data_IF_731116862351
#
_entry.id   IF_731116862351
#
_cell.length_a   1.000
_cell.length_b   1.000
_cell.length_c   1.000
_cell.angle_alpha   90.00
_cell.angle_beta   90.00
_cell.angle_gamma   90.00
#
_symmetry.space_group_name_H-M   'P 1'
#
loop_
_entity.id
_entity.type
_entity.pdbx_description
1 polymer ?
#
# COMPACT_ATOMS: atom_id res chain seq x y z
N UNK A 1 1.88 11.33 -22.44
CA UNK A 1 2.44 11.79 -21.28
C UNK A 1 2.70 10.25 -20.83
N UNK A 2 3.73 10.30 -19.81
CA UNK A 2 4.35 8.73 -19.35
C UNK A 2 4.15 9.15 -17.70
N UNK A 3 3.49 8.39 -17.04
CA UNK A 3 2.98 7.91 -16.00
C UNK A 3 3.75 6.92 -15.53
N UNK A 4 4.90 7.24 -14.17
CA UNK A 4 5.53 6.54 -13.69
C UNK A 4 4.70 5.79 -12.03
N UNK A 5 4.68 4.45 -12.21
CA UNK A 5 3.65 4.18 -11.42
C UNK A 5 4.03 2.56 -10.61
N UNK A 6 3.76 2.45 -9.38
CA UNK A 6 3.95 1.22 -8.81
C UNK A 6 3.15 -0.10 -9.72
N UNK A 7 3.16 -1.43 -9.09
CA UNK A 7 3.01 -2.22 -10.25
C UNK A 7 1.44 -2.57 -9.87
N UNK A 8 0.96 -2.08 -9.04
CA UNK A 8 -0.47 -2.45 -8.49
C UNK A 8 -1.90 -1.48 -9.05
N UNK A 9 -1.14 -0.69 -9.98
CA UNK A 9 -1.80 0.89 -10.33
C UNK A 9 -3.01 -0.05 -11.23
N UNK A 10 -3.81 0.24 -11.32
CA UNK A 10 -5.15 -0.12 -12.70
C UNK A 10 -5.80 1.23 -13.15
N UNK A 11 -5.76 1.68 -14.54
CA UNK A 11 -6.30 2.41 -15.45
C UNK A 11 -6.84 1.84 -16.27
N UNK A 12 -8.30 1.54 -16.24
CA UNK A 12 -8.56 0.71 -17.41
C UNK A 12 -8.62 1.33 -19.07
N UNK A 13 -8.31 0.32 -19.86
CA UNK A 13 -8.36 0.78 -21.46
C UNK A 13 -9.52 1.90 -22.06
N UNK A 14 -10.77 1.56 -21.24
CA UNK A 14 -11.83 2.70 -21.30
C UNK A 14 -11.49 3.93 -20.81
N UNK A 15 -10.95 4.43 -19.54
CA UNK A 15 -10.62 5.42 -18.97
C UNK A 15 -8.99 6.27 -19.83
N UNK A 16 -8.54 5.26 -20.45
CA UNK A 16 -6.91 5.84 -21.33
C UNK A 16 -7.64 6.08 -22.62
N UNK A 17 -8.57 5.48 -23.10
CA UNK A 17 -9.52 6.03 -24.32
C UNK A 17 -9.91 7.37 -23.81
N UNK A 18 -10.50 7.49 -23.02
CA UNK A 18 -11.50 9.02 -22.61
C UNK A 18 -10.25 10.09 -22.09
N UNK A 19 -9.70 9.73 -21.47
CA UNK A 19 -8.81 10.75 -21.18
C UNK A 19 -7.95 11.37 -22.77
N UNK A 20 -7.16 10.02 -23.27
CA UNK A 20 -7.05 10.44 -24.85
C UNK A 20 -7.95 11.46 -25.65
N UNK A 21 -8.90 10.90 -26.07
CA UNK A 21 -10.10 11.74 -26.98
C UNK A 21 -10.09 13.03 -26.45
N UNK A 22 -10.69 13.56 -25.01
CA UNK A 22 -11.01 14.76 -23.95
C UNK A 22 -9.61 15.61 -24.23
N UNK A 23 -8.30 15.14 -24.29
CA UNK A 23 -6.70 15.76 -23.86
C UNK A 23 -6.10 15.70 -25.44
N UNK A 24 -5.98 15.10 -25.84
CA UNK A 24 -5.43 15.06 -27.33
C UNK A 24 -4.05 14.23 -26.85
N UNK A 25 -3.41 13.97 -25.56
CA UNK A 25 -2.10 13.34 -25.11
C UNK A 25 -2.58 12.24 -25.15
N UNK A 26 -1.86 10.91 -25.53
CA UNK A 26 -1.38 9.73 -25.59
C UNK A 26 -0.81 9.01 -24.21
N UNK A 27 -1.15 8.53 -23.39
CA UNK A 27 -0.82 7.67 -21.92
C UNK A 27 0.70 6.76 -22.23
N UNK A 28 1.68 6.50 -21.47
CA UNK A 28 2.21 5.53 -21.48
C UNK A 28 2.24 5.19 -19.64
N UNK A 29 2.19 3.87 -19.30
CA UNK A 29 1.90 3.25 -17.86
C UNK A 29 3.64 2.76 -17.71
N UNK A 30 4.45 3.20 -17.22
CA UNK A 30 5.73 2.55 -16.89
C UNK A 30 5.55 2.16 -15.45
N UNK A 31 6.18 1.20 -15.14
CA UNK A 31 5.84 0.18 -13.58
C UNK A 31 7.22 0.28 -13.25
N UNK A 32 7.63 0.51 -11.79
CA UNK A 32 8.46 0.41 -11.18
C UNK A 32 9.04 -0.68 -10.06
N UNK A 33 8.06 -1.55 -9.68
CA UNK A 33 7.99 -2.26 -8.67
C UNK A 33 6.87 -1.51 -7.27
N UNK A 34 7.38 -1.96 -6.65
CA UNK A 34 6.50 -1.32 -5.22
C UNK A 34 6.88 -0.37 -5.20
N UNK A 35 6.31 1.20 -4.01
CA UNK A 35 5.80 2.35 -3.94
C UNK A 35 7.41 2.85 -3.44
N UNK A 36 8.15 1.84 -2.58
CA UNK A 36 9.77 2.47 -2.67
C UNK A 36 10.51 1.96 -3.43
N UNK A 37 10.28 1.55 -4.08
CA UNK A 37 11.18 1.25 -5.55
C UNK A 37 10.61 2.01 -6.22
N UNK A 38 8.91 2.84 -6.72
CA UNK A 38 8.88 3.53 -7.31
C UNK A 38 9.97 4.99 -6.76
N UNK A 39 9.68 5.64 -5.52
CA UNK A 39 10.18 6.42 -5.24
C UNK A 39 11.95 6.57 -5.50
N UNK A 40 12.29 5.63 -4.78
CA UNK A 40 14.15 5.26 -5.55
C UNK A 40 14.63 5.64 -7.04
N UNK A 41 13.41 5.19 -7.91
CA UNK A 41 13.44 5.31 -9.47
C UNK A 41 13.89 6.86 -9.17
N UNK A 42 12.60 7.38 -9.27
CA UNK A 42 12.13 8.96 -9.23
C UNK A 42 13.24 9.87 -9.16
N UNK A 43 13.86 9.60 -7.68
CA UNK A 43 14.97 10.11 -6.87
C UNK A 43 16.55 9.92 -7.77
N UNK A 44 16.44 8.81 -8.15
CA UNK A 44 18.08 8.78 -9.52
C UNK A 44 17.68 8.92 -10.40
N UNK A 45 16.48 8.95 -11.21
CA UNK A 45 16.50 9.76 -12.61
C UNK A 45 15.83 11.09 -12.17
N UNK A 46 15.89 12.41 -10.90
CA UNK A 46 15.16 13.13 -11.27
C UNK A 46 15.98 14.61 -11.74
N UNK A 47 17.25 14.54 -12.51
CA UNK A 47 17.89 15.21 -13.43
C UNK A 47 17.93 14.97 -14.40
N UNK A 48 16.77 13.83 -14.92
CA UNK A 48 16.91 13.50 -16.33
C UNK A 48 15.55 12.46 -16.35
N UNK A 49 14.11 13.21 -15.84
CA UNK A 49 13.16 12.10 -15.47
C UNK A 49 12.48 11.50 -16.69
N UNK A 50 12.14 10.26 -15.94
CA UNK A 50 12.00 9.33 -17.01
C UNK A 50 10.56 9.49 -17.31
N UNK A 51 9.62 9.85 -16.91
CA UNK A 51 7.93 10.52 -16.57
C UNK A 51 7.77 11.83 -16.54
N UNK A 52 6.82 12.06 -16.82
CA UNK A 52 5.98 13.14 -16.54
C UNK A 52 5.27 13.42 -15.55
N UNK A 53 4.55 12.87 -15.04
CA UNK A 53 4.09 12.10 -14.00
C UNK A 53 4.15 11.08 -12.92
N UNK A 54 3.79 10.91 -11.75
CA UNK A 54 3.98 9.81 -10.80
C UNK A 54 2.57 9.78 -10.24
N UNK A 55 2.28 8.42 -10.06
CA UNK A 55 1.01 8.20 -9.25
C UNK A 55 1.44 6.65 -8.25
N UNK A 56 1.59 6.98 -7.25
CA UNK A 56 1.33 5.99 -5.72
C UNK A 56 2.48 5.93 -4.42
N UNK A 57 3.25 7.50 -5.10
CA UNK A 57 4.05 7.95 -3.51
C UNK A 57 2.79 8.28 -2.58
N UNK A 58 3.45 7.55 -1.73
CA UNK A 58 2.00 7.80 -0.86
C UNK A 58 2.62 7.75 0.77
N UNK A 59 2.26 8.59 2.10
CA UNK A 59 2.54 9.90 3.17
C UNK A 59 3.71 8.94 3.92
N UNK A 60 3.89 7.70 3.74
CA UNK A 60 5.26 7.00 4.27
C UNK A 60 6.55 7.11 3.45
N UNK A 61 6.95 7.56 1.86
CA UNK A 61 7.55 7.83 1.53
C UNK A 61 7.52 9.47 0.77
N UNK A 62 6.49 10.09 1.17
CA UNK A 62 5.72 11.67 0.53
C UNK A 62 7.37 12.71 1.04
N UNK A 63 7.70 12.47 1.81
CA UNK A 63 8.51 13.39 2.92
C UNK A 63 10.14 13.35 1.79
N UNK A 64 10.51 12.09 1.90
CA UNK A 64 11.78 11.86 0.95
C UNK A 64 11.45 12.19 -0.23
N UNK A 65 10.57 11.93 -1.07
CA UNK A 65 10.41 12.64 -2.65
C UNK A 65 10.49 13.95 -2.10
N UNK A 66 9.72 14.75 -1.50
CA UNK A 66 9.70 16.08 -1.10
C UNK A 66 10.92 16.59 -1.27
N UNK A 67 11.98 16.18 0.34
CA UNK A 67 13.25 16.73 0.23
C UNK A 67 14.27 16.35 -1.10
N UNK A 68 14.23 15.12 -2.09
CA UNK A 68 14.66 15.18 -3.08
C UNK A 68 14.49 15.93 -4.23
N UNK A 69 13.80 16.67 -4.35
CA UNK A 69 12.88 17.51 -5.06
C UNK A 69 12.04 16.56 -6.46
N UNK A 70 11.23 15.62 -5.78
CA UNK A 70 10.86 14.74 -7.19
C UNK A 70 9.51 15.55 -8.02
N UNK A 71 8.94 16.45 -6.90
CA UNK A 71 7.85 17.42 -7.52
C UNK A 71 8.21 18.86 -6.94
N UNK A 72 7.88 19.84 -7.50
CA UNK A 72 7.78 21.53 -7.49
C UNK A 72 6.39 21.45 -6.73
N UNK A 73 5.63 21.01 -7.38
CA UNK A 73 4.33 21.74 -6.78
C UNK A 73 3.47 20.25 -6.15
N UNK A 74 2.84 20.70 -4.85
CA UNK A 74 2.03 19.61 -3.88
C UNK A 74 1.21 18.73 -4.67
N UNK A 75 1.53 17.40 -4.47
CA UNK A 75 1.30 15.99 -5.52
C UNK A 75 -0.85 16.48 -4.66
N UNK A 76 -1.64 15.77 -5.09
CA UNK A 76 -2.65 15.64 -5.19
C UNK A 76 -3.23 14.11 -4.78
N UNK A 77 -3.79 14.10 -3.56
CA UNK A 77 -4.38 12.51 -3.00
C UNK A 77 -5.25 11.74 -3.85
N UNK A 78 -5.17 10.97 -4.20
CA UNK A 78 -5.83 10.26 -5.37
C UNK A 78 -7.06 9.06 -4.68
N UNK A 79 -6.32 7.88 -3.70
CA UNK A 79 -6.85 7.30 -2.94
C UNK A 79 -6.40 7.06 -1.63
N UNK A 80 -7.01 6.00 -0.81
CA UNK A 80 -6.85 6.06 0.62
C UNK A 80 -6.83 4.72 0.75
N UNK A 81 -6.36 3.62 1.70
CA UNK A 81 -6.43 2.56 2.88
C UNK A 81 -6.12 2.94 4.04
N UNK A 82 -6.47 1.41 5.02
CA UNK A 82 -5.65 1.39 6.22
C UNK A 82 -5.30 0.20 5.48
N UNK A 83 -3.39 0.06 6.04
CA UNK A 83 -3.19 -0.82 6.07
C UNK A 83 -2.95 -1.71 7.16
N UNK A 84 -3.73 -3.09 6.89
CA UNK A 84 -4.26 -4.04 8.49
C UNK A 84 -3.48 -5.25 7.69
N UNK A 85 -3.59 -6.41 8.69
CA UNK A 85 -2.94 -7.72 8.60
C UNK A 85 -4.63 -8.31 8.11
N UNK A 86 -4.45 -9.15 7.36
CA UNK A 86 -5.85 -10.27 6.86
C UNK A 86 -5.53 -11.51 7.10
N UNK A 87 -6.45 -12.45 7.21
CA UNK A 87 -6.39 -13.95 7.16
C UNK A 87 -7.63 -14.38 6.54
N UNK A 88 -6.76 -15.95 5.70
CA UNK A 88 -7.81 -17.02 5.21
C UNK A 88 -8.56 -17.61 5.99
N UNK A 89 -9.78 -17.33 6.22
CA UNK A 89 -11.32 -17.83 6.42
C UNK A 89 -11.04 -19.34 6.93
N UNK A 90 -10.95 -19.57 5.62
CA UNK A 90 -10.99 -21.00 5.14
C UNK A 90 -9.94 -21.80 5.62
N UNK A 91 -8.36 -21.55 6.15
CA UNK A 91 -7.33 -22.26 5.98
C UNK A 91 -7.65 -22.02 7.80
N UNK A 92 -7.92 -20.85 8.28
CA UNK A 92 -8.00 -21.30 9.92
C UNK A 92 -9.53 -21.81 10.50
N UNK A 93 -10.25 -22.26 9.46
CA UNK A 93 -11.53 -23.22 9.41
C UNK A 93 -10.89 -24.49 9.67
N UNK A 94 -10.23 -24.83 8.63
CA UNK A 94 -9.87 -26.52 8.01
C UNK A 94 -8.56 -26.65 9.42
N UNK A 95 -7.72 -25.90 9.81
CA UNK A 95 -7.13 -25.62 10.68
C UNK A 95 -7.36 -25.89 12.35
N UNK A 96 -8.71 -25.67 12.71
CA UNK A 96 -9.04 -25.74 13.71
C UNK A 96 -8.49 -24.24 15.01
N UNK A 97 -7.48 -24.05 14.28
CA UNK A 97 -7.04 -22.49 14.73
C UNK A 97 -7.96 -21.49 14.99
N UNK A 98 -7.67 -20.47 16.64
CA UNK A 98 -8.60 -19.39 16.09
C UNK A 98 -7.69 -18.20 15.32
N UNK A 99 -8.54 -17.59 14.60
CA UNK A 99 -7.61 -16.38 14.28
C UNK A 99 -7.05 -15.16 14.95
N UNK A 100 -6.28 -14.99 14.75
CA UNK A 100 -6.07 -13.72 15.82
C UNK A 100 -6.92 -12.78 15.59
N UNK A 101 -6.81 -11.72 16.74
CA UNK A 101 -7.53 -10.24 16.59
C UNK A 101 -6.92 -8.67 16.86
N UNK A 102 -5.33 -9.41 16.81
CA UNK A 102 -4.38 -7.95 17.10
C UNK A 102 -3.23 -8.71 16.72
N UNK A 103 -2.76 -7.58 15.44
CA UNK A 103 -0.76 -7.92 14.81
C UNK A 103 -0.42 -8.03 15.86
N UNK A 104 -0.59 -7.82 17.53
CA UNK A 104 0.36 -7.86 18.70
C UNK A 104 0.09 -9.65 18.66
N UNK A 105 -0.43 -10.21 18.71
CA UNK A 105 -0.44 -11.96 18.65
C UNK A 105 0.38 -12.65 17.88
N UNK A 106 0.90 -11.99 16.48
CA UNK A 106 1.27 -12.80 15.15
C UNK A 106 2.69 -13.43 15.65
N UNK A 107 3.43 -12.67 17.69
CA UNK A 107 4.25 -13.30 17.72
C UNK A 107 4.06 -14.52 18.53
N UNK A 108 2.92 -15.01 19.06
CA UNK A 108 2.57 -16.05 19.65
C UNK A 108 2.90 -17.45 19.22
N UNK A 109 3.14 -18.42 20.15
CA UNK A 109 3.60 -19.52 19.04
C UNK A 109 2.65 -19.97 18.41
N UNK A 110 1.57 -20.31 18.34
CA UNK A 110 0.01 -20.54 17.66
C UNK A 110 -0.01 -19.52 16.40
N UNK A 111 0.79 -19.13 16.31
CA UNK A 111 1.00 -18.35 14.78
C UNK A 111 2.42 -18.51 13.86
N UNK A 112 3.01 -19.40 14.69
CA UNK A 112 4.58 -19.50 14.41
C UNK A 112 4.46 -20.06 12.79
N UNK A 113 5.55 -19.35 11.81
CA UNK A 113 5.35 -19.44 10.41
C UNK A 113 4.06 -19.16 9.63
N UNK A 114 3.22 -18.29 10.21
CA UNK A 114 1.58 -18.10 9.43
C UNK A 114 2.02 -16.73 8.96
N UNK A 115 2.44 -15.91 8.94
CA UNK A 115 2.19 -14.58 8.97
C UNK A 115 3.47 -14.25 7.61
N UNK A 116 2.49 -13.37 6.55
CA UNK A 116 3.92 -12.33 5.58
C UNK A 116 3.76 -11.48 5.98
N UNK A 117 4.42 -10.71 6.00
CA UNK A 117 5.15 -9.23 5.45
C UNK A 117 5.91 -8.82 4.90
N UNK A 118 5.72 -7.26 4.25
CA UNK A 118 6.66 -6.43 3.41
C UNK A 118 7.67 -6.06 3.81
N UNK A 119 8.80 -6.19 2.71
CA UNK A 119 10.08 -5.33 3.57
C UNK A 119 9.98 -3.75 3.15
N UNK A 120 9.67 -3.18 4.33
CA UNK A 120 9.63 -1.61 4.67
C UNK A 120 10.99 -0.88 4.14
N UNK A 121 11.78 -1.46 3.32
CA UNK A 121 12.29 -0.52 2.03
C UNK A 121 12.46 -0.38 0.92
N UNK A 122 11.25 -1.21 0.75
CA UNK A 122 10.47 -1.26 -1.02
C UNK A 122 9.05 -1.39 -0.91
N UNK A 123 7.85 -1.41 0.13
CA UNK A 123 7.15 -1.51 0.08
C UNK A 123 6.74 -0.73 0.89
N UNK A 124 5.36 0.32 0.47
CA UNK A 124 4.37 1.28 1.66
C UNK A 124 3.98 0.68 2.87
N UNK A 125 3.07 -1.15 2.45
CA UNK A 125 2.57 -1.59 3.39
C UNK A 125 3.07 -2.22 4.70
N UNK A 126 4.78 -2.34 4.13
CA UNK A 126 6.00 -2.72 5.36
C UNK A 126 6.94 -1.67 5.89
N UNK A 127 6.34 -0.53 5.30
CA UNK A 127 7.11 1.21 5.96
C UNK A 127 5.42 1.81 6.82
N UNK A 128 4.37 1.07 6.40
CA UNK A 128 3.06 1.72 7.52
C UNK A 128 3.48 0.99 8.58
N UNK A 129 3.25 -0.35 8.72
CA UNK A 129 3.34 -1.37 9.60
C UNK A 129 4.56 -1.12 10.58
N UNK A 130 5.63 -1.08 10.30
CA UNK A 130 7.11 -0.56 10.65
C UNK A 130 6.82 1.00 11.65
N UNK A 131 6.43 2.04 11.11
CA UNK A 131 5.33 2.75 11.83
C UNK A 131 4.58 2.43 12.63
N UNK A 132 3.56 1.69 12.11
CA UNK A 132 2.43 1.38 13.31
C UNK A 132 3.13 1.17 14.68
N UNK A 133 4.24 0.18 14.39
CA UNK A 133 5.11 -0.45 15.71
C UNK A 133 5.51 0.26 16.71
N UNK A 134 6.14 1.82 15.69
CA UNK A 134 6.70 2.53 16.50
C UNK A 134 6.01 3.47 17.13
N UNK A 135 4.93 3.63 16.48
CA UNK A 135 3.13 4.14 17.21
C UNK A 135 3.04 3.54 18.92
N UNK A 136 2.88 2.35 18.53
CA UNK A 136 2.00 1.32 19.48
C UNK A 136 2.73 1.05 20.42
N UNK A 137 4.11 1.32 20.59
CA UNK A 137 5.17 0.75 21.48
C UNK A 137 6.00 2.31 22.35
N UNK A 138 6.58 2.49 23.35
CA UNK A 138 6.62 3.57 24.15
C UNK A 138 8.09 3.89 23.52
N UNK A 139 9.03 2.53 23.23
CA UNK A 139 10.44 2.71 22.98
C UNK A 139 10.73 2.10 22.04
N UNK A 140 12.09 2.55 21.21
CA UNK A 140 12.79 2.00 20.01
C UNK A 140 13.25 0.15 20.70
N UNK A 141 13.37 0.16 21.42
CA UNK A 141 14.04 -1.00 22.20
C UNK A 141 12.65 -2.70 22.19
N UNK A 142 11.49 -1.79 22.87
CA UNK A 142 10.32 -2.49 22.55
C UNK A 142 9.84 -3.19 21.09
N UNK A 143 9.78 -2.08 20.08
CA UNK A 143 9.68 -2.16 18.84
C UNK A 143 10.50 -3.00 18.40
N UNK A 144 11.94 -3.01 18.67
CA UNK A 144 13.05 -3.94 18.15
C UNK A 144 13.05 -5.56 18.72
N UNK A 145 12.20 -5.62 20.21
CA UNK A 145 11.91 -7.16 20.93
C UNK A 145 10.85 -7.42 20.02
N UNK A 146 9.69 -6.39 19.75
CA UNK A 146 8.75 -6.80 18.83
C UNK A 146 8.75 -7.63 16.98
N UNK A 147 10.22 -7.34 16.72
CA UNK A 147 10.26 -7.49 15.51
C UNK A 147 11.31 -8.48 15.39
N UNK A 148 11.92 -8.78 16.53
CA UNK A 148 12.97 -9.77 16.95
C UNK A 148 11.96 -11.25 17.34
N UNK A 149 10.96 -11.10 18.37
CA UNK A 149 10.13 -11.94 18.53
C UNK A 149 9.27 -12.81 17.31
N UNK A 150 8.93 -12.19 16.19
CA UNK A 150 8.03 -11.54 14.83
C UNK A 150 9.25 -12.82 14.16
N UNK A 151 10.06 -12.57 14.04
CA UNK A 151 11.79 -13.06 12.86
C UNK A 151 11.75 -14.50 13.83
N UNK A 152 11.46 -14.58 14.87
CA UNK A 152 12.06 -15.72 16.01
C UNK A 152 10.42 -16.61 15.64
N UNK A 153 9.20 -16.16 15.43
CA UNK A 153 8.35 -16.77 15.27
C UNK A 153 7.86 -17.28 13.82
N UNK A 154 9.40 -17.61 13.08
CA UNK A 154 8.94 -18.03 11.19
C UNK A 154 8.44 -16.71 10.61
N UNK A 155 8.55 -15.50 11.10
CA UNK A 155 7.71 -14.54 10.47
C UNK A 155 8.30 -14.44 8.24
N UNK A 156 7.57 -14.43 7.38
CA UNK A 156 8.10 -14.65 6.14
C UNK A 156 8.18 -12.79 5.72
N UNK A 157 9.00 -12.25 5.03
CA UNK A 157 9.41 -11.11 4.80
C UNK A 157 9.10 -11.18 3.49
N UNK A 158 8.34 -10.22 2.22
CA UNK A 158 8.38 -10.61 0.96
C UNK A 158 9.13 -9.20 0.56
N UNK A 159 9.45 -9.06 -0.71
CA UNK A 159 10.08 -8.05 -1.61
C UNK A 159 8.92 -6.98 -1.82
N UNK A 160 7.68 -7.51 -1.77
CA UNK A 160 6.64 -6.37 -2.47
C UNK A 160 5.28 -6.84 -1.77
N UNK A 161 4.23 -6.13 -2.16
CA UNK A 161 2.51 -6.45 -1.51
C UNK A 161 2.27 -7.35 -2.85
N UNK A 162 2.90 -7.09 -3.99
CA UNK A 162 1.97 -8.73 -4.90
C UNK A 162 2.53 -9.66 -5.13
N UNK A 163 4.05 -9.73 -4.02
CA UNK A 163 4.91 -10.69 -3.79
C UNK A 163 4.48 -11.48 -2.36
N UNK A 164 3.80 -10.66 -1.60
CA UNK A 164 2.92 -11.23 -0.20
C UNK A 164 1.58 -11.74 -0.67
N UNK A 165 0.92 -10.67 -1.25
CA UNK A 165 -0.63 -10.97 -1.97
C UNK A 165 -0.78 -12.55 -2.54
N UNK A 166 -0.29 -12.43 -3.95
CA UNK A 166 -0.82 -13.31 -5.10
C UNK A 166 0.54 -14.42 -5.12
N UNK A 167 1.43 -14.65 -4.40
CA UNK A 167 2.57 -15.51 -4.12
C UNK A 167 2.52 -16.41 -2.96
N UNK A 168 2.76 -15.62 -1.97
CA UNK A 168 2.86 -15.64 -0.76
C UNK A 168 1.58 -16.54 0.16
N UNK A 169 0.57 -15.33 0.16
CA UNK A 169 -0.64 -15.82 0.76
C UNK A 169 -1.44 -17.21 0.63
N UNK A 170 -2.61 -17.58 1.35
CA UNK A 170 -2.96 -19.02 1.19
C UNK A 170 -3.90 -19.13 -0.24
N UNK A 171 -4.66 -17.39 -0.51
CA UNK A 171 -6.16 -17.89 -0.98
C UNK A 171 -5.34 -17.82 -2.59
N UNK A 172 -3.73 -17.60 -3.12
CA UNK A 172 -3.59 -17.73 -3.99
C UNK A 172 -2.39 -18.63 -4.04
N UNK A 173 -2.58 -19.97 -3.27
CA UNK A 173 -2.06 -20.83 -3.20
C UNK A 173 -0.57 -20.77 -2.69
N UNK A 174 0.05 -19.78 -1.81
CA UNK A 174 0.71 -20.00 -0.86
C UNK A 174 1.01 -20.33 0.23
N UNK A 175 1.83 -20.39 1.24
CA UNK A 175 1.93 -21.31 2.48
C UNK A 175 1.54 -19.90 3.85
N UNK A 176 0.96 -18.98 3.63
CA UNK A 176 0.79 -18.31 4.41
C UNK A 176 -0.48 -17.82 4.67
N UNK A 177 -1.08 -17.84 5.99
CA UNK A 177 -2.32 -17.94 5.77
C UNK A 177 -2.49 -16.18 6.40
N UNK A 178 -1.81 -15.56 7.32
CA UNK A 178 -1.60 -14.28 7.61
C UNK A 178 -1.22 -13.32 6.51
N UNK A 179 -1.38 -12.00 6.24
CA UNK A 179 -0.68 -11.65 4.91
C UNK A 179 -1.40 -9.86 5.47
N UNK A 180 0.23 -9.49 5.42
CA UNK A 180 -0.17 -7.67 5.95
C UNK A 180 -0.38 -6.93 4.51
N UNK A 181 -1.92 -6.47 4.27
CA UNK A 181 -3.05 -5.97 3.42
C UNK A 181 -3.54 -4.69 3.53
N UNK A 182 -4.37 -4.54 3.23
CA UNK A 182 -5.79 -3.52 3.50
C UNK A 182 -6.71 -4.03 4.12
N UNK A 183 -7.46 -3.12 5.21
CA UNK A 183 -8.70 -3.04 5.39
C UNK A 183 -9.54 -3.17 4.28
N UNK A 184 -9.98 -2.57 3.06
CA UNK A 184 -10.66 -3.18 2.48
C UNK A 184 -10.21 -4.17 1.51
N UNK A 185 -8.86 -5.41 1.60
CA UNK A 185 -8.77 -6.15 0.71
C UNK A 185 -9.93 -7.33 0.83
N UNK A 186 -10.55 -7.54 1.95
CA UNK A 186 -11.97 -8.70 1.71
C UNK A 186 -12.81 -8.43 1.09
N UNK A 187 -13.03 -7.15 0.25
CA UNK A 187 -14.00 -6.88 -0.92
C UNK A 187 -13.49 -7.77 -2.20
N UNK A 188 -11.98 -7.67 -2.57
CA UNK A 188 -11.80 -8.45 -3.89
C UNK A 188 -11.79 -10.26 -3.30
N UNK A 189 -12.29 -10.52 -2.24
CA UNK A 189 -11.96 -11.79 -2.05
C UNK A 189 -13.64 -12.33 -1.85
N UNK A 190 -14.56 -11.97 -2.63
CA UNK A 190 -15.97 -12.53 -1.86
C UNK A 190 -16.31 -13.13 -3.23
N UNK A 191 -16.56 -14.43 -2.72
CA UNK A 191 -16.75 -15.93 -3.52
C UNK A 191 -17.88 -15.57 -4.20
N UNK A 192 -18.61 -16.45 -4.69
CA UNK A 192 -20.09 -16.20 -5.76
C UNK A 192 -20.92 -16.62 -4.75
N UNK A 193 -20.88 -16.98 -3.66
CA UNK A 193 -21.95 -17.08 -2.61
C UNK A 193 -22.34 -16.14 -1.80
N UNK A 194 -21.25 -15.02 -2.39
CA UNK A 194 -21.23 -13.59 -1.62
C UNK A 194 -20.59 -13.49 -0.28
N UNK A 195 -19.80 -14.47 0.06
CA UNK A 195 -18.73 -14.53 1.49
C UNK A 195 -17.60 -14.28 1.09
N UNK A 196 -16.78 -13.37 2.50
CA UNK A 196 -15.48 -13.09 1.95
C UNK A 196 -14.48 -14.16 2.05
N UNK A 197 -13.56 -14.50 1.48
CA UNK A 197 -12.88 -15.37 1.40
C UNK A 197 -11.81 -14.92 2.99
N UNK A 198 -11.81 -13.87 3.22
CA UNK A 198 -10.97 -13.12 3.93
C UNK A 198 -11.27 -12.64 5.02
N UNK A 199 -11.01 -11.74 6.10
CA UNK A 199 -11.10 -10.84 6.92
C UNK A 199 -10.14 -10.02 7.65
N UNK A 200 -9.88 -8.66 7.33
CA UNK A 200 -9.29 -7.74 7.95
C UNK A 200 -8.79 -7.34 9.98
N UNK A 201 -7.81 -7.51 10.33
CA UNK A 201 -8.05 -6.92 11.52
C UNK A 201 -7.98 -5.50 11.66
N UNK A 202 -9.16 -4.94 11.75
CA UNK A 202 -9.40 -3.81 11.90
C UNK A 202 -8.79 -2.42 12.89
N UNK A 203 -7.85 -3.20 13.58
CA UNK A 203 -7.20 -2.67 15.08
C UNK A 203 -5.99 -2.01 14.89
N UNK A 204 -5.43 -0.42 15.50
CA UNK A 204 -4.28 -0.30 14.86
C UNK A 204 -3.60 -0.25 14.09
N UNK A 205 -4.29 0.26 12.81
CA UNK A 205 -3.96 0.00 11.07
C UNK A 205 -3.40 1.58 10.78
N UNK A 206 -2.29 2.02 9.89
CA UNK A 206 -1.88 2.66 9.37
C UNK A 206 -2.89 3.63 7.98
N UNK A 207 -3.28 4.18 8.21
CA UNK A 207 -3.84 5.20 7.13
C UNK A 207 -2.71 5.79 6.07
N UNK A 208 -3.07 4.61 5.14
CA UNK A 208 -2.35 5.31 3.69
C UNK A 208 -2.85 5.84 2.33
N UNK A 209 -2.51 7.01 2.25
CA UNK A 209 -2.90 7.79 1.62
C UNK A 209 -1.79 7.84 0.11
N UNK A 210 -2.26 7.44 -1.35
CA UNK A 210 -1.54 7.59 -2.15
C UNK A 210 -2.11 8.95 -2.66
N UNK A 211 -0.88 9.77 -3.41
CA UNK A 211 -0.38 10.57 -4.60
C UNK A 211 -0.12 10.73 -5.99
N UNK A 212 -0.69 11.48 -6.39
CA UNK A 212 -0.44 11.87 -7.77
C UNK A 212 0.18 13.35 -8.27
N UNK A 213 1.45 13.38 -8.88
CA UNK A 213 1.85 14.78 -9.72
C UNK A 213 2.31 14.79 -10.50
N UNK A 214 3.06 15.68 -10.52
CA UNK A 214 3.92 16.30 -11.95
C UNK A 214 5.75 16.02 -11.13
N UNK A 215 6.37 15.24 -12.09
CA UNK A 215 7.57 15.21 -11.94
C UNK A 215 8.14 16.23 -11.96
N UNK A 216 9.27 16.72 -11.25
CA UNK A 216 9.89 18.29 -11.49
C UNK A 216 10.77 18.19 -12.73
N UNK A 217 10.84 19.01 -13.73
CA UNK A 217 11.60 18.67 -14.73
C UNK A 217 11.02 17.99 -16.29
N UNK A 218 9.84 17.47 -15.84
CA UNK A 218 9.15 16.70 -16.71
C UNK A 218 9.15 17.52 -18.22
N UNK A 219 9.31 17.11 -19.02
CA UNK A 219 9.13 17.72 -20.84
C UNK A 219 8.00 17.92 -21.49
N UNK A 220 6.84 17.00 -20.33
CA UNK A 220 5.28 17.50 -20.73
C UNK A 220 4.89 18.15 -19.67
N UNK A 221 4.96 18.83 -19.23
CA UNK A 221 4.09 19.20 -17.31
C UNK A 221 2.76 19.62 -17.54
N UNK A 222 2.13 20.11 -19.04
CA UNK A 222 1.36 20.19 -18.83
C UNK A 222 -0.07 18.99 -19.31
N UNK A 223 0.61 18.22 -19.79
CA UNK A 223 -0.05 16.39 -20.07
C UNK A 223 0.05 15.72 -18.55
N UNK A 224 1.13 16.19 -17.96
CA UNK A 224 0.94 15.54 -16.79
C UNK A 224 -0.21 15.96 -15.71
N UNK A 225 -0.26 17.27 -15.61
CA UNK A 225 -1.65 17.90 -15.27
C UNK A 225 -2.89 17.79 -15.22
N UNK A 226 -2.95 17.49 -16.65
CA UNK A 226 -4.12 17.13 -17.35
C UNK A 226 -4.32 15.28 -16.83
N UNK A 227 -3.47 14.98 -16.61
CA UNK A 227 -3.84 13.24 -16.24
C UNK A 227 -4.02 13.56 -14.97
N UNK A 228 -3.55 14.11 -14.00
CA UNK A 228 -3.33 14.37 -12.66
C UNK A 228 -5.11 14.44 -12.67
N UNK A 229 -5.41 15.97 -13.16
CA UNK A 229 -6.83 16.74 -13.19
C UNK A 229 -8.08 15.05 -13.24
N UNK A 230 -7.35 14.47 -14.43
CA UNK A 230 -8.31 13.66 -14.74
C UNK A 230 -8.22 12.62 -13.74
N UNK A 231 -7.25 12.05 -13.35
CA UNK A 231 -7.53 10.92 -11.79
C UNK A 231 -8.28 12.08 -10.87
N UNK A 232 -8.43 13.36 -10.29
CA UNK A 232 -9.45 13.66 -9.47
C UNK A 232 -10.65 13.78 -9.99
N UNK A 233 -10.70 13.27 -11.45
CA UNK A 233 -12.15 13.23 -12.14
C UNK A 233 -12.97 12.31 -11.56
N UNK A 234 -14.43 12.29 -11.56
CA UNK A 234 -15.37 11.52 -11.16
C UNK A 234 -15.36 9.70 -11.82
N UNK A 235 -15.04 9.96 -13.18
CA UNK A 235 -14.87 8.60 -13.65
C UNK A 235 -13.93 7.72 -13.12
N UNK A 236 -12.45 8.45 -13.23
CA UNK A 236 -11.52 8.02 -12.47
C UNK A 236 -11.76 7.60 -11.10
N UNK A 237 -12.28 8.41 -10.15
CA UNK A 237 -12.78 8.13 -8.65
C UNK A 237 -13.55 7.31 -8.66
N UNK A 238 -14.83 6.75 -9.18
CA UNK A 238 -15.71 5.76 -9.31
C UNK A 238 -15.42 4.18 -9.60
N UNK A 239 -14.58 4.49 -10.05
CA UNK A 239 -13.60 2.81 -10.72
C UNK A 239 -12.48 2.48 -9.85
N UNK A 240 -11.52 3.74 -9.07
CA UNK A 240 -10.37 3.00 -8.04
C UNK A 240 -10.83 1.95 -6.40
N UNK A 241 -12.14 1.96 -6.41
CA UNK A 241 -12.91 0.76 -5.59
C UNK A 241 -12.46 -0.76 -6.05
N UNK A 242 -13.19 -0.73 -7.62
CA UNK A 242 -13.34 -2.07 -7.96
C UNK A 242 -11.82 -2.17 -8.87
N UNK A 243 -11.25 -1.15 -9.55
CA UNK A 243 -10.26 -1.14 -9.91
C UNK A 243 -8.37 -2.17 -9.08
N UNK A 244 -8.43 -0.70 -7.92
CA UNK A 244 -7.38 -1.39 -6.92
C UNK A 244 -7.68 -1.60 -5.31
N UNK A 245 -8.92 -1.86 -5.36
CA UNK A 245 -9.59 -2.41 -3.83
C UNK A 245 -9.15 -1.22 -3.03
N UNK A 246 -9.07 0.62 -2.90
CA UNK A 246 -9.03 1.33 -1.95
C UNK A 246 -10.47 2.04 -2.23
N UNK A 247 -10.08 3.02 -1.31
CA UNK A 247 -10.82 4.30 -1.22
C UNK A 247 -11.09 5.35 -2.47
N UNK A 248 -11.62 6.03 -2.79
CA UNK A 248 -11.30 7.17 -3.50
C UNK A 248 -10.70 8.35 -2.55
N UNK A 249 -10.02 9.49 -3.08
CA UNK A 249 -9.64 10.46 -1.89
C UNK A 249 -10.62 11.48 -2.52
N UNK A 250 -10.97 11.88 -3.73
CA UNK A 250 -12.71 12.61 -3.69
C UNK A 250 -14.09 12.67 -2.85
N UNK A 251 -14.79 13.43 -1.98
CA UNK A 251 -15.79 13.61 -1.43
C UNK A 251 -16.44 13.36 -2.32
N UNK A 252 -17.56 12.59 -1.89
CA UNK A 252 -19.00 12.22 -2.34
C UNK A 252 -19.09 11.74 -3.79
N UNK A 253 -17.91 10.90 -4.17
CA UNK A 253 -17.69 9.89 -4.70
C UNK A 253 -19.01 8.44 -4.27
N UNK A 254 -19.56 7.81 -5.51
CA UNK A 254 -20.48 6.71 -5.02
C UNK A 254 -19.01 5.27 -5.25
N UNK A 255 -19.81 4.41 -4.12
CA UNK A 255 -18.71 3.38 -3.87
C UNK A 255 -19.57 2.33 -4.27
N UNK A 256 -19.51 1.04 -4.82
CA UNK A 256 -20.18 0.08 -5.43
C UNK A 256 -20.25 -0.59 -3.75
N UNK A 257 -22.41 -0.71 -3.76
CA UNK A 257 -22.87 -1.24 -1.96
C UNK A 257 -21.91 -2.51 -1.96
N UNK A 258 -21.92 -3.29 -2.97
CA UNK A 258 -21.35 -4.77 -2.97
C UNK A 258 -20.10 -4.81 -2.25
N UNK A 259 -19.12 -3.53 -2.89
CA UNK A 259 -17.66 -3.70 -2.39
C UNK A 259 -18.21 -2.69 -1.21
N UNK A 260 -18.55 -2.06 -1.09
CA UNK A 260 -18.30 -1.26 0.85
C UNK A 260 -18.95 -2.02 1.95
N UNK A 261 -19.76 -3.39 1.52
CA UNK A 261 -19.76 -4.53 2.66
C UNK A 261 -18.63 -5.01 3.11
N UNK A 262 -17.81 -4.94 1.87
CA UNK A 262 -16.74 -5.87 2.85
C UNK A 262 -15.48 -5.16 2.64
N UNK A 263 -15.30 -3.83 2.27
CA UNK A 263 -14.10 -2.77 2.71
C UNK A 263 -15.01 -1.95 4.32
N UNK A 264 -14.72 -2.45 4.95
CA UNK A 264 -14.62 -1.84 6.36
C UNK A 264 -13.33 -1.02 6.68
N UNK A 265 -13.73 0.22 6.56
CA UNK A 265 -12.57 0.82 7.10
C UNK A 265 -11.81 0.48 8.52
N UNK A 266 -10.68 0.44 8.73
CA UNK A 266 -10.02 0.24 10.26
C UNK A 266 -10.79 1.48 11.63
N UNK A 267 -10.98 0.01 12.40
CA UNK A 267 -11.15 0.56 13.39
C UNK A 267 -10.70 1.58 14.55
N UNK A 268 -9.50 1.51 14.35
CA UNK A 268 -8.50 2.21 15.45
C UNK A 268 -7.33 2.53 13.97
N UNK A 269 -6.86 3.80 13.80
CA UNK A 269 -5.26 3.89 13.42
C UNK A 269 -4.43 4.42 14.11
N UNK A 270 -3.28 4.21 13.72
CA UNK A 270 -2.18 5.10 14.57
C UNK A 270 -1.55 5.39 13.27
N UNK A 271 0.10 5.60 14.03
CA UNK A 271 1.32 6.92 12.89
C UNK A 271 0.88 7.82 12.46
N UNK A 272 -0.42 8.36 12.29
CA UNK A 272 -0.59 9.48 11.67
C UNK A 272 0.65 10.88 12.24
N UNK A 273 0.45 10.70 13.34
CA UNK A 273 1.08 12.00 13.86
C UNK A 273 2.72 11.86 14.25
N UNK A 274 3.05 10.67 13.66
CA UNK A 274 4.82 10.22 13.18
C UNK A 274 5.33 11.17 12.22
N UNK A 275 6.56 11.79 12.77
CA UNK A 275 7.41 12.14 11.89
C UNK A 275 8.44 11.41 10.71
N UNK A 276 7.81 10.23 9.91
CA UNK A 276 8.18 9.20 9.78
C UNK A 276 9.70 9.47 8.37
N UNK A 277 9.51 10.77 7.78
CA UNK A 277 10.51 11.24 7.24
C UNK A 277 11.80 11.52 7.80
N UNK A 278 11.58 12.34 9.25
CA UNK A 278 12.17 12.16 10.01
C UNK A 278 13.70 11.31 10.79
N UNK A 279 12.29 10.16 10.56
CA UNK A 279 12.81 8.85 11.75
C UNK A 279 12.85 7.63 11.00
N UNK A 280 12.98 7.77 9.53
CA UNK A 280 12.76 6.62 8.70
C UNK A 280 14.19 5.83 8.43
N UNK A 281 15.19 6.39 8.29
CA UNK A 281 16.48 6.17 8.03
C UNK A 281 16.71 5.54 8.88
N UNK A 282 16.55 5.47 10.64
CA UNK A 282 16.91 4.93 12.05
C UNK A 282 15.95 3.43 12.01
N UNK A 283 14.82 3.90 11.60
CA UNK A 283 13.79 2.90 12.11
C UNK A 283 14.12 1.75 11.06
N UNK A 284 14.66 1.96 9.61
CA UNK A 284 14.74 0.66 8.52
C UNK A 284 16.50 0.26 8.99
N UNK A 285 17.50 1.25 8.96
CA UNK A 285 18.95 0.34 9.68
C UNK A 285 18.31 -0.63 11.11
N UNK A 286 17.40 -0.26 11.98
CA UNK A 286 17.15 -0.69 12.98
C UNK A 286 16.50 -2.45 12.71
N UNK A 287 15.37 -2.01 11.78
CA UNK A 287 14.37 -3.62 11.20
C UNK A 287 15.69 -4.32 10.42
N UNK A 288 16.38 -3.76 9.84
CA UNK A 288 17.47 -4.47 8.58
C UNK A 288 18.39 -5.34 10.00
N UNK A 289 18.61 -4.68 11.32
CA UNK A 289 20.10 -5.56 11.77
C UNK A 289 19.15 -6.40 12.40
N UNK A 290 17.79 -6.46 13.19
CA UNK A 290 16.75 -7.75 13.21
C UNK A 290 16.93 -8.83 12.02
N UNK A 291 16.83 -8.41 10.72
CA UNK A 291 16.76 -9.27 9.57
C UNK A 291 18.00 -9.52 8.90
N UNK A 292 19.41 -9.32 9.59
CA UNK A 292 20.35 -9.33 8.79
C UNK A 292 20.97 -10.83 9.02
N UNK A 293 20.75 -11.71 9.65
CA UNK A 293 21.29 -12.95 9.82
C UNK A 293 20.57 -13.84 8.72
#
# INVERSE_FOLDING_TARGET
>A
VRLAAHDSFVMSDELIEQFESDTGYEVEIIRFGDTGSLTNQLILTKNAPVADAFFGIDNTFFGRAADEGVFDKAPSAIDYSDVCFNYDIAWFDEAGITPPTSWRQLVDEDYRGLTVVTNPNFSSPGLAFLASTHAAFDSDAEVQGFWTELRDNDVRVAGSWEDAYFSDFTRYGGAYPIVLSYASSPSAEVGDDGTPGTRALLQECFRQTEFAGVIAGSDNPAGAEALVEFMLGRDFQESVPEAMFVYPAVEGVDVPETWAQFATPAETTVGEDLDINANRESWLADWSEVFAD
#
